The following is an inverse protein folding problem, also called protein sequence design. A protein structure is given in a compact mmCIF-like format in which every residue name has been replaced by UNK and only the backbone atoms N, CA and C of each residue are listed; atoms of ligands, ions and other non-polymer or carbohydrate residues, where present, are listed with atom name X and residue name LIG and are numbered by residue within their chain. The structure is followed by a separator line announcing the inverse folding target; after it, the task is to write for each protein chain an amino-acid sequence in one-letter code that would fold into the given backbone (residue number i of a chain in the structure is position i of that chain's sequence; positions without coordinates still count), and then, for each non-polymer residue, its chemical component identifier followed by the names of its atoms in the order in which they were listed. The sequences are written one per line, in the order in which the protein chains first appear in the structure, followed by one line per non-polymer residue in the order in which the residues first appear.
data_IF_846670096690
#
_entry.id   IF_846670096690
#
_cell.length_a   1.000
_cell.length_b   1.000
_cell.length_c   1.000
_cell.angle_alpha   90.00
_cell.angle_beta   90.00
_cell.angle_gamma   90.00
#
_symmetry.space_group_name_H-M   'P 1'
#
loop_
_entity.id
_entity.type
_entity.pdbx_description
1 polymer ?
#
# COMPACT_ATOMS: atom_id res chain seq x y z
N UNK A 1 45.56 -8.90 -5.95
CA UNK A 1 44.54 -7.98 -5.95
C UNK A 1 43.91 -7.68 -4.84
N UNK A 2 43.49 -6.78 -4.20
CA UNK A 2 42.47 -6.60 -2.69
C UNK A 2 41.44 -6.70 -3.21
N UNK A 3 40.76 -7.78 -2.35
CA UNK A 3 39.06 -8.18 -2.44
C UNK A 3 38.64 -6.85 -2.36
N UNK A 4 37.86 -5.98 -3.19
CA UNK A 4 36.92 -4.87 -3.35
C UNK A 4 35.81 -5.49 -2.36
N UNK A 5 35.77 -4.59 -0.60
CA UNK A 5 34.84 -5.24 0.16
C UNK A 5 33.23 -4.55 -0.81
N UNK A 6 33.02 -5.65 -0.86
CA UNK A 6 31.50 -4.66 -1.34
C UNK A 6 30.18 -5.28 -0.07
N UNK A 7 29.06 -4.50 -0.24
CA UNK A 7 28.12 -4.51 0.36
C UNK A 7 27.00 -5.79 0.56
N UNK A 8 26.04 -6.37 0.88
CA UNK A 8 25.82 -8.12 1.22
C UNK A 8 24.57 -7.67 -0.16
N UNK A 9 24.68 -8.39 -1.14
CA UNK A 9 23.67 -8.79 -2.42
C UNK A 9 24.34 -7.66 -3.62
N UNK A 10 25.40 -7.27 -3.46
CA UNK A 10 26.32 -6.84 -4.32
C UNK A 10 27.34 -7.76 -4.75
N UNK A 11 27.42 -7.84 -5.95
CA UNK A 11 28.69 -8.69 -7.02
C UNK A 11 29.11 -8.01 -7.94
N UNK A 12 30.15 -7.85 -8.40
CA UNK A 12 30.82 -7.29 -9.75
C UNK A 12 30.86 -8.96 -10.80
N UNK A 13 29.69 -8.69 -12.04
CA UNK A 13 30.11 -9.18 -13.05
C UNK A 13 31.31 -9.13 -13.71
N UNK A 14 31.69 -10.49 -14.78
CA UNK A 14 33.08 -10.58 -15.26
C UNK A 14 33.27 -9.04 -15.87
N UNK A 15 32.06 -8.46 -16.77
CA UNK A 15 32.48 -7.44 -17.51
C UNK A 15 32.60 -6.19 -16.50
N UNK A 16 32.74 -6.47 -15.25
CA UNK A 16 32.97 -4.84 -14.23
C UNK A 16 31.66 -4.46 -14.58
N UNK A 17 30.39 -4.70 -14.67
CA UNK A 17 29.13 -4.27 -14.45
C UNK A 17 29.16 -4.74 -12.90
N UNK A 18 28.46 -3.43 -11.92
CA UNK A 18 27.61 -4.07 -10.43
C UNK A 18 26.48 -4.38 -10.58
N UNK A 19 25.91 -5.87 -9.96
CA UNK A 19 24.83 -6.29 -9.80
C UNK A 19 24.48 -6.40 -8.34
N UNK A 20 23.21 -5.94 -7.78
CA UNK A 20 22.55 -5.73 -6.94
C UNK A 20 20.99 -6.64 -6.71
N UNK A 21 21.28 -7.34 -5.78
CA UNK A 21 20.15 -8.36 -5.13
C UNK A 21 19.16 -7.68 -4.12
N UNK A 22 18.44 -7.81 -3.84
CA UNK A 22 17.87 -7.16 -2.16
C UNK A 22 16.69 -8.20 -2.35
N UNK A 23 16.55 -9.15 -1.33
CA UNK A 23 15.50 -10.06 -0.81
C UNK A 23 15.51 -9.88 0.37
N UNK A 24 14.01 -9.75 0.70
CA UNK A 24 13.60 -9.00 1.86
C UNK A 24 12.47 -10.22 2.34
N UNK A 25 12.11 -10.76 3.19
CA UNK A 25 11.01 -11.86 3.48
C UNK A 25 9.74 -11.31 3.10
N UNK A 26 8.82 -12.17 2.10
CA UNK A 26 7.39 -11.57 1.39
C UNK A 26 7.42 -10.42 0.76
N UNK A 27 8.32 -10.06 0.22
CA UNK A 27 8.43 -9.62 -1.23
C UNK A 27 9.42 -10.42 -2.27
N UNK A 28 8.72 -9.83 -3.53
CA UNK A 28 9.31 -10.08 -4.78
C UNK A 28 10.74 -9.58 -4.86
N UNK A 29 11.54 -10.60 -5.15
CA UNK A 29 13.43 -9.83 -4.82
C UNK A 29 13.62 -8.55 -6.03
N UNK A 30 13.94 -7.88 -5.63
CA UNK A 30 14.34 -6.35 -7.25
C UNK A 30 15.34 -6.33 -7.24
N UNK A 31 16.13 -6.52 -8.09
CA UNK A 31 17.18 -6.65 -9.26
C UNK A 31 17.59 -5.70 -9.83
N UNK A 32 18.54 -5.04 -9.96
CA UNK A 32 19.30 -3.76 -10.78
C UNK A 32 20.75 -4.44 -11.19
N UNK A 33 21.13 -3.85 -12.69
CA UNK A 33 22.64 -4.01 -13.42
C UNK A 33 22.64 -2.48 -13.48
N UNK A 34 23.96 -2.18 -12.47
CA UNK A 34 24.49 -0.79 -13.15
C UNK A 34 26.15 -1.26 -14.01
N UNK A 35 26.06 -0.44 -15.21
CA UNK A 35 26.75 -1.08 -16.14
C UNK A 35 28.09 0.06 -15.50
N UNK A 36 29.54 -0.43 -16.40
CA UNK A 36 30.36 0.39 -16.27
C UNK A 36 30.92 0.78 -17.20
N UNK A 37 30.97 2.26 -17.33
CA UNK A 37 31.36 3.44 -18.53
C UNK A 37 32.91 3.13 -19.09
N UNK A 38 33.39 3.28 -18.28
CA UNK A 38 35.26 3.07 -18.35
C UNK A 38 35.66 2.35 -17.13
N UNK A 39 37.04 1.48 -17.00
CA UNK A 39 37.88 1.23 -16.33
C UNK A 39 38.99 1.73 -15.04
N UNK A 40 38.18 3.29 -14.90
CA UNK A 40 38.29 4.11 -13.82
C UNK A 40 38.33 4.01 -12.79
N UNK A 41 39.48 4.32 -11.24
CA UNK A 41 38.96 4.49 -9.93
C UNK A 41 37.37 5.40 -9.63
N UNK A 42 37.22 6.09 -10.44
CA UNK A 42 36.51 7.63 -9.93
C UNK A 42 35.21 7.11 -10.67
N UNK A 43 35.03 5.99 -11.68
CA UNK A 43 33.61 5.29 -12.50
C UNK A 43 33.29 4.25 -11.23
N UNK A 44 34.49 3.54 -10.95
CA UNK A 44 33.92 2.35 -9.91
C UNK A 44 33.67 2.78 -8.51
N UNK A 45 34.04 4.23 -8.03
CA UNK A 45 33.07 5.09 -7.09
C UNK A 45 31.57 5.42 -7.42
N UNK A 46 31.33 5.72 -8.30
CA UNK A 46 30.49 6.67 -8.94
C UNK A 46 29.26 5.43 -9.09
N UNK A 47 29.85 4.34 -9.97
CA UNK A 47 28.86 3.17 -9.73
C UNK A 47 28.47 2.47 -8.41
N UNK A 48 29.38 2.80 -7.42
CA UNK A 48 29.48 2.05 -6.16
C UNK A 48 27.81 3.22 -5.54
N UNK A 49 28.38 4.31 -5.23
CA UNK A 49 27.52 5.58 -4.95
C UNK A 49 26.10 5.64 -5.86
N UNK A 50 25.55 5.09 -6.89
CA UNK A 50 24.50 5.21 -7.41
C UNK A 50 23.45 3.65 -6.76
N UNK A 51 24.31 2.26 -6.79
CA UNK A 51 24.23 1.39 -6.41
C UNK A 51 23.41 1.51 -5.09
N UNK A 52 23.78 1.87 -4.23
CA UNK A 52 23.81 2.33 -2.70
C UNK A 52 22.48 2.84 -2.66
N UNK A 53 22.29 4.16 -3.44
CA UNK A 53 21.43 5.17 -3.44
C UNK A 53 20.07 4.20 -3.84
N UNK A 54 20.37 3.70 -5.12
CA UNK A 54 19.33 3.15 -5.27
C UNK A 54 18.86 1.51 -4.67
N UNK A 55 19.97 1.18 -4.02
CA UNK A 55 19.61 0.03 -2.84
C UNK A 55 18.76 0.41 -1.82
N UNK A 56 19.12 1.85 -1.25
CA UNK A 56 18.44 1.95 0.18
C UNK A 56 16.88 2.53 -0.40
N UNK A 57 16.90 3.22 -1.86
CA UNK A 57 15.57 3.46 -2.15
C UNK A 57 14.51 2.22 -2.70
N UNK A 58 15.07 1.09 -2.96
CA UNK A 58 14.22 0.19 -3.44
C UNK A 58 13.86 -0.85 -1.57
N UNK A 59 14.92 -0.53 -0.68
CA UNK A 59 14.80 -0.80 0.47
C UNK A 59 13.57 -0.31 1.34
N UNK A 60 13.51 0.98 0.67
CA UNK A 60 12.51 2.23 1.47
C UNK A 60 11.31 2.05 0.55
N UNK A 61 11.36 1.51 -0.48
CA UNK A 61 9.61 1.04 -1.25
C UNK A 61 9.32 -0.03 -1.12
N UNK A 62 9.91 -1.14 -0.73
CA UNK A 62 9.36 -2.53 -0.40
C UNK A 62 9.19 -2.44 0.93
N UNK A 63 9.39 -1.57 1.87
CA UNK A 63 9.73 -1.64 3.11
C UNK A 63 8.01 -0.40 3.41
N UNK A 64 7.82 0.29 2.30
CA UNK A 64 6.46 1.50 2.68
C UNK A 64 5.28 0.82 1.93
N UNK A 65 5.66 -0.81 1.14
CA UNK A 65 4.60 -1.69 0.64
C UNK A 65 4.39 -0.87 -0.43
N UNK A 66 5.09 -0.03 -1.29
CA UNK A 66 4.51 0.46 -2.38
C UNK A 66 5.28 -0.28 -3.66
N UNK A 67 5.49 -1.49 -3.24
CA UNK A 67 6.02 -2.18 -4.38
C UNK A 67 5.72 -3.50 -4.64
N UNK A 68 4.03 -3.72 -4.83
CA UNK A 68 3.29 -4.10 -5.31
C UNK A 68 2.27 -3.56 -6.71
N UNK A 69 2.48 -4.60 -7.81
CA UNK A 69 1.74 -4.11 -8.72
C UNK A 69 2.40 -3.21 -9.76
N UNK A 70 3.64 -3.49 -10.56
CA UNK A 70 3.92 -3.29 -11.74
C UNK A 70 2.44 -3.52 -12.38
N UNK A 71 1.58 -2.67 -13.05
CA UNK A 71 0.48 -3.05 -13.17
C UNK A 71 -0.41 -1.87 -13.28
N UNK A 72 -0.13 -0.63 -13.34
CA UNK A 72 -1.10 0.45 -13.61
C UNK A 72 -2.33 0.52 -14.17
N UNK A 73 -2.29 -0.45 -15.08
CA UNK A 73 -3.26 -1.14 -16.25
C UNK A 73 -4.72 -1.78 -15.42
N UNK A 74 -3.95 -2.34 -13.73
CA UNK A 74 -5.09 -3.58 -13.55
C UNK A 74 -5.30 -2.97 -12.43
N UNK A 75 -5.04 -2.10 -11.48
CA UNK A 75 -5.14 -1.73 -9.94
C UNK A 75 -6.56 -1.70 -9.33
N UNK A 76 -6.66 -2.77 -8.81
CA UNK A 76 -8.31 -3.02 -8.48
C UNK A 76 -8.45 -1.64 -7.45
N UNK A 77 -9.81 -0.86 -7.43
CA UNK A 77 -10.34 0.01 -6.62
C UNK A 77 -11.00 -0.76 -5.59
N UNK A 78 -10.67 -0.35 -3.96
CA UNK A 78 -11.62 -0.95 -2.82
C UNK A 78 -13.13 -1.34 -3.34
N UNK A 79 -13.42 -0.53 -4.20
CA UNK A 79 -14.86 -0.40 -4.43
C UNK A 79 -15.07 -1.70 -5.36
N UNK A 80 -14.45 -2.03 -6.58
CA UNK A 80 -14.18 -3.02 -6.95
C UNK A 80 -14.60 -4.41 -6.54
N UNK A 81 -13.62 -4.57 -5.90
CA UNK A 81 -13.12 -5.65 -4.39
C UNK A 81 -14.19 -5.57 -3.76
N UNK A 82 -14.84 -4.87 -2.82
CA UNK A 82 -16.20 -4.90 -2.73
C UNK A 82 -17.19 -5.80 -2.94
N UNK A 83 -17.66 -4.92 -4.37
CA UNK A 83 -18.58 -5.21 -4.85
C UNK A 83 -18.33 -6.83 -5.48
N UNK A 84 -17.29 -7.38 -5.63
CA UNK A 84 -16.29 -8.77 -6.25
C UNK A 84 -17.08 -9.86 -4.52
N UNK A 85 -16.26 -8.78 -3.80
CA UNK A 85 -16.67 -9.71 -2.43
C UNK A 85 -18.03 -10.19 -2.20
N UNK A 86 -18.96 -9.33 -2.46
CA UNK A 86 -20.57 -8.78 -2.06
C UNK A 86 -21.39 -9.82 -3.06
N UNK A 87 -20.52 -10.40 -4.44
CA UNK A 87 -21.10 -11.34 -5.00
C UNK A 87 -20.45 -12.85 -5.06
N UNK A 88 -19.79 -12.92 -4.62
CA UNK A 88 -18.93 -14.58 -4.68
C UNK A 88 -18.19 -14.63 -3.29
N UNK A 89 -18.02 -13.48 -1.99
CA UNK A 89 -17.39 -14.07 -1.25
C UNK A 89 -18.34 -13.90 -0.17
N UNK A 90 -19.23 -14.02 -0.27
CA UNK A 90 -20.14 -13.50 1.80
C UNK A 90 -20.73 -14.76 1.67
N UNK A 91 -19.75 -15.77 2.24
CA UNK A 91 -19.83 -17.10 2.92
C UNK A 91 -20.54 -16.72 4.56
N UNK A 92 -21.54 -15.77 4.98
CA UNK A 92 -21.98 -16.41 6.36
C UNK A 92 -23.85 -16.66 6.45
N UNK A 93 -23.83 -16.34 7.52
CA UNK A 93 -25.61 -17.26 7.67
C UNK A 93 -26.72 -16.10 7.37
N UNK A 94 -27.69 -16.51 6.82
CA UNK A 94 -28.44 -15.03 6.10
C UNK A 94 -28.22 -13.88 7.08
N UNK A 95 -28.65 -13.42 8.30
CA UNK A 95 -29.15 -12.14 8.81
C UNK A 95 -27.77 -11.71 9.00
N UNK A 96 -26.50 -12.52 8.71
CA UNK A 96 -25.11 -11.95 8.79
C UNK A 96 -24.65 -11.26 7.47
N UNK A 97 -25.17 -11.94 6.39
CA UNK A 97 -24.84 -11.85 4.93
C UNK A 97 -25.66 -10.50 4.54
N UNK A 98 -26.78 -10.36 5.24
CA UNK A 98 -27.77 -8.81 5.06
C UNK A 98 -27.01 -7.68 5.32
N UNK A 99 -26.60 -7.84 6.61
CA UNK A 99 -25.65 -7.00 7.51
C UNK A 99 -24.66 -6.77 6.82
N UNK A 100 -23.94 -7.75 6.48
CA UNK A 100 -22.17 -7.59 5.56
C UNK A 100 -22.58 -6.97 4.01
N UNK A 101 -23.70 -7.28 3.92
CA UNK A 101 -23.72 -6.61 2.11
C UNK A 101 -24.26 -4.81 2.51
N UNK A 102 -25.02 -4.62 3.53
CA UNK A 102 -25.79 -3.38 3.87
C UNK A 102 -24.22 -2.19 4.24
N UNK A 103 -23.25 -2.96 5.03
CA UNK A 103 -22.07 -2.43 5.54
C UNK A 103 -21.15 -2.26 3.92
N UNK A 104 -21.27 -3.20 3.47
CA UNK A 104 -20.65 -2.90 1.79
C UNK A 104 -21.31 -1.52 1.09
N UNK A 105 -22.37 -1.80 0.93
CA UNK A 105 -23.56 -0.64 0.29
C UNK A 105 -22.86 1.00 0.74
N UNK A 106 -22.65 0.75 2.24
CA UNK A 106 -22.40 2.06 2.51
C UNK A 106 -20.93 2.76 2.69
N UNK A 107 -19.89 1.48 2.36
CA UNK A 107 -18.36 1.52 2.16
C UNK A 107 -18.45 2.39 0.60
N UNK A 108 -19.34 1.69 -0.36
CA UNK A 108 -19.31 2.34 -1.64
C UNK A 108 -19.65 3.54 -1.46
N UNK A 109 -20.35 3.56 -0.76
CA UNK A 109 -20.65 5.26 -1.26
C UNK A 109 -19.53 6.49 -1.04
N UNK A 110 -18.80 6.00 0.04
CA UNK A 110 -17.71 7.10 0.30
C UNK A 110 -16.75 6.84 -0.63
N UNK A 111 -16.03 7.88 -0.37
CA UNK A 111 -14.81 8.47 -1.32
C UNK A 111 -13.40 7.27 -1.26
N UNK A 112 -13.70 6.56 0.05
CA UNK A 112 -12.46 5.43 -0.06
C UNK A 112 -12.41 4.18 -0.57
N UNK A 113 -13.86 4.37 -1.21
CA UNK A 113 -14.17 3.05 -1.99
C UNK A 113 -13.48 3.40 -3.76
N UNK A 114 -13.40 3.99 -3.66
CA UNK A 114 -13.01 5.13 -5.25
C UNK A 114 -11.14 4.67 -5.21
N UNK A 115 -10.50 4.93 -3.88
CA UNK A 115 -9.32 4.59 -3.93
C UNK A 115 -8.60 3.28 -4.62
N UNK A 116 -7.77 3.24 -5.20
CA UNK A 116 -6.88 1.66 -5.24
C UNK A 116 -6.29 0.93 -3.92
N UNK A 117 -6.57 0.11 -3.78
CA UNK A 117 -6.73 -1.17 -2.95
C UNK A 117 -4.67 -1.05 -2.77
N UNK A 118 -3.76 -1.03 -3.57
CA UNK A 118 -2.59 -0.96 -3.11
C UNK A 118 -2.13 0.58 -2.47
N UNK A 119 -2.91 1.82 -2.72
CA UNK A 119 -2.64 2.52 -2.24
C UNK A 119 -3.30 3.17 -0.89
N UNK A 120 -4.04 2.30 -0.05
CA UNK A 120 -3.99 2.35 0.91
C UNK A 120 -3.61 1.70 1.98
N UNK A 121 -2.96 2.54 3.09
CA UNK A 121 -2.20 2.12 3.93
C UNK A 121 -2.94 2.29 5.34
N UNK A 122 -2.49 1.88 6.82
CA UNK A 122 -2.88 1.91 7.25
C UNK A 122 -3.64 3.14 8.11
N UNK A 123 -2.78 4.20 8.15
CA UNK A 123 -3.30 5.45 8.27
C UNK A 123 -4.78 5.83 7.52
N UNK A 124 -4.74 5.50 6.52
CA UNK A 124 -5.98 5.73 5.62
C UNK A 124 -7.27 5.47 6.11
N UNK A 125 -7.03 4.16 6.57
CA UNK A 125 -8.25 3.10 7.08
C UNK A 125 -8.08 3.42 8.59
N UNK A 126 -7.67 3.89 9.04
CA UNK A 126 -7.37 5.10 10.55
C UNK A 126 -8.44 5.68 10.40
N UNK A 127 -8.27 7.12 9.41
CA UNK A 127 -8.99 7.95 9.55
C UNK A 127 -10.28 7.76 8.70
N UNK A 128 -10.09 6.90 8.13
CA UNK A 128 -12.32 6.16 7.58
C UNK A 128 -12.86 5.74 8.78
N UNK A 129 -12.05 4.70 9.54
CA UNK A 129 -12.46 4.08 10.70
C UNK A 129 -13.27 5.59 12.17
N UNK A 130 -12.28 6.43 12.09
CA UNK A 130 -12.72 7.38 12.81
C UNK A 130 -13.84 8.24 12.67
N UNK A 131 -13.52 8.76 10.76
CA UNK A 131 -14.65 9.13 10.30
C UNK A 131 -16.07 8.48 10.25
N UNK A 132 -16.17 7.67 10.49
CA UNK A 132 -16.92 6.35 10.74
C UNK A 132 -17.63 6.94 12.06
N UNK A 133 -17.09 6.79 12.77
CA UNK A 133 -17.40 7.19 14.48
C UNK A 133 -17.75 8.69 14.75
N UNK A 134 -16.92 9.55 14.17
CA UNK A 134 -17.41 10.71 14.04
C UNK A 134 -18.87 10.86 13.70
N UNK A 135 -19.51 10.42 12.76
CA UNK A 135 -21.09 10.79 11.38
C UNK A 135 -22.07 9.98 12.27
N UNK A 136 -21.57 8.76 13.34
CA UNK A 136 -22.33 7.79 14.33
C UNK A 136 -22.59 8.88 15.65
N UNK A 137 -21.43 9.38 15.81
CA UNK A 137 -21.74 10.53 17.10
C UNK A 137 -22.99 12.02 16.65
N UNK A 138 -22.00 12.30 15.36
CA UNK A 138 -23.31 13.82 14.75
C UNK A 138 -24.59 13.05 14.83
N UNK A 139 -24.79 11.70 13.77
CA UNK A 139 -26.45 11.27 14.09
C UNK A 139 -27.17 10.95 15.19
N UNK A 140 -26.36 10.88 16.34
CA UNK A 140 -26.70 10.52 17.94
C UNK A 140 -27.37 12.01 18.68
N UNK A 141 -26.24 12.75 18.50
CA UNK A 141 -26.41 14.49 18.82
C UNK A 141 -27.87 15.02 17.72
N UNK A 142 -28.21 14.57 16.51
CA UNK A 142 -29.42 15.35 15.80
C UNK A 142 -29.99 14.51 16.02
N UNK A 143 -30.74 13.26 16.21
CA UNK A 143 -31.54 12.66 17.34
C UNK A 143 -32.04 13.26 18.09
N UNK A 144 -31.02 13.41 19.04
CA UNK A 144 -31.54 13.66 20.47
C UNK A 144 -31.94 15.16 20.55
N UNK A 145 -31.40 15.83 19.83
CA UNK A 145 -32.51 17.22 19.13
C UNK A 145 -33.69 17.60 19.25
N UNK A 146 -33.30 16.44 17.65
CA UNK A 146 -34.98 16.69 17.13
C UNK A 146 -36.13 15.93 17.71
N UNK A 147 -35.51 15.08 18.98
CA UNK A 147 -36.69 14.76 19.83
C UNK A 147 -37.05 15.82 21.11
N UNK A 148 -35.91 16.51 21.70
CA UNK A 148 -36.16 17.37 22.12
C UNK A 148 -37.10 18.78 21.99
N UNK A 149 -36.72 18.52 20.44
CA UNK A 149 -37.94 19.91 20.20
C UNK A 149 -38.71 19.40 18.98
N UNK A 150 -39.45 18.31 19.39
CA UNK A 150 -40.48 17.31 18.97
C UNK A 150 -40.98 17.84 20.47
N UNK A 151 -41.19 17.81 21.80
CA UNK A 151 -41.52 17.22 22.99
C UNK A 151 -41.80 19.07 23.34
N UNK A 152 -43.37 19.14 23.55
CA UNK A 152 -44.26 20.28 23.91
C UNK A 152 -43.79 20.80 25.23
N UNK A 153 -43.37 21.59 25.31
CA UNK A 153 -43.25 22.51 26.96
C UNK A 153 -44.59 22.29 27.31
N UNK A 154 -45.06 21.63 28.35
CA UNK A 154 -46.88 21.86 29.00
C UNK A 154 -46.74 22.57 29.96
#
# INVERSE_FOLDING_TARGET
MKKEKLPRGFWRAPNGSLRVLIRIKGFPPAVRTFKLHADTPAERRRQLVEAELWAAEARRKLYAGHGVVAGADHAMTLGAALRLYAREGLSSRPANKRKDALRIESILRDEIAKRRLASLSLPDLAAYRDLLIHRDFERRIRAETEVADATPEG
#
